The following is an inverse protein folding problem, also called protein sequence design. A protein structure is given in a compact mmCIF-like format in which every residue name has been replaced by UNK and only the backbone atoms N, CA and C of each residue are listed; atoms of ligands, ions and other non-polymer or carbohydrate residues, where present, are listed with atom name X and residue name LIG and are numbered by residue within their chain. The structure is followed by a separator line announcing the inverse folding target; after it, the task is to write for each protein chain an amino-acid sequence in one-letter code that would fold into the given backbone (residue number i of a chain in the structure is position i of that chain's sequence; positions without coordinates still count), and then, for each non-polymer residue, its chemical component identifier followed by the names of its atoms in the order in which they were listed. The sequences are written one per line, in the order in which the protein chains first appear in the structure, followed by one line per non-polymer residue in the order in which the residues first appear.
data_IF_003196816335
#
_entry.id   IF_003196816335
#
_cell.length_a   1.000
_cell.length_b   1.000
_cell.length_c   1.000
_cell.angle_alpha   90.00
_cell.angle_beta   90.00
_cell.angle_gamma   90.00
#
_symmetry.space_group_name_H-M   'P 1'
#
loop_
_entity.id
_entity.type
_entity.pdbx_description
1 polymer ?
#
# COMPACT_ATOMS: atom_id res chain seq x y z
N UNK A 1 -14.01 24.73 -1.34
CA UNK A 1 -13.41 26.05 -1.67
C UNK A 1 -12.33 26.02 -3.01
N UNK A 2 -13.05 26.91 -4.29
CA UNK A 2 -12.51 26.73 -5.45
C UNK A 2 -10.55 27.28 -5.32
N UNK A 3 -10.09 26.37 -6.50
CA UNK A 3 -9.19 26.77 -7.10
C UNK A 3 -9.08 26.07 -8.53
N UNK A 4 -9.82 26.85 -9.55
CA UNK A 4 -8.79 25.95 -11.14
C UNK A 4 -8.36 27.75 -11.74
N UNK A 5 -7.34 27.44 -12.38
CA UNK A 5 -6.69 28.05 -13.20
C UNK A 5 -4.79 28.55 -13.03
N UNK A 6 -4.12 27.95 -13.83
CA UNK A 6 -2.92 28.14 -14.02
C UNK A 6 -2.55 27.38 -15.06
N UNK A 7 -2.43 28.24 -16.19
CA UNK A 7 -0.84 28.28 -17.31
C UNK A 7 -0.08 27.06 -17.34
N UNK A 8 -0.35 26.21 -18.10
CA UNK A 8 0.31 25.24 -18.45
C UNK A 8 1.14 24.30 -17.57
N UNK A 9 0.60 24.52 -16.03
CA UNK A 9 1.38 23.83 -15.12
C UNK A 9 0.29 22.42 -14.75
N UNK A 10 0.95 20.93 -14.63
CA UNK A 10 0.08 20.05 -13.99
C UNK A 10 -0.06 20.96 -12.41
N UNK A 11 -1.47 21.41 -12.63
CA UNK A 11 -2.27 21.59 -11.54
C UNK A 11 -2.92 20.18 -10.62
N UNK A 12 -2.09 20.19 -9.80
CA UNK A 12 -2.70 19.00 -9.18
C UNK A 12 -3.66 19.28 -8.01
N UNK A 13 -4.37 18.93 -7.81
CA UNK A 13 -5.55 19.38 -6.19
C UNK A 13 -6.17 18.23 -5.91
N UNK A 14 -6.20 18.43 -4.04
CA UNK A 14 -6.67 17.36 -3.87
C UNK A 14 -8.12 18.07 -3.37
N UNK A 15 -9.02 17.18 -3.86
CA UNK A 15 -10.30 17.30 -3.45
C UNK A 15 -11.20 16.20 -2.67
N UNK A 16 -11.39 16.54 -1.66
CA UNK A 16 -11.80 15.77 -0.19
C UNK A 16 -10.76 14.76 -0.38
N UNK A 17 -11.40 13.28 -0.27
CA UNK A 17 -10.60 12.32 -0.75
C UNK A 17 -10.05 11.67 -1.69
N UNK A 18 -9.64 12.68 -2.87
CA UNK A 18 -9.35 12.42 -3.67
C UNK A 18 -7.98 12.82 -4.75
N UNK A 19 -6.81 12.82 -5.44
CA UNK A 19 -5.93 13.70 -5.57
C UNK A 19 -6.59 13.84 -7.31
N UNK A 20 -7.13 14.62 -7.77
CA UNK A 20 -7.13 15.51 -9.36
C UNK A 20 -6.34 15.89 -9.69
N UNK A 21 -6.09 15.65 -11.11
CA UNK A 21 -5.27 16.09 -12.38
C UNK A 21 -5.79 16.59 -13.37
N UNK A 22 -5.79 17.67 -14.21
CA UNK A 22 -5.59 17.96 -15.62
C UNK A 22 -4.06 17.49 -16.50
N UNK A 23 -4.65 16.08 -17.53
CA UNK A 23 -3.63 15.56 -18.75
C UNK A 23 -3.92 16.74 -19.63
N UNK A 24 -2.29 17.20 -20.25
CA UNK A 24 -2.40 17.93 -20.98
C UNK A 24 -2.83 17.45 -22.67
N UNK A 25 -3.76 16.79 -22.75
CA UNK A 25 -4.47 16.73 -23.24
C UNK A 25 -6.12 16.31 -23.40
N UNK A 26 -6.57 17.53 -22.33
CA UNK A 26 -7.70 17.72 -22.23
C UNK A 26 -8.69 17.08 -21.62
N UNK A 27 -7.95 15.70 -20.30
CA UNK A 27 -8.85 14.69 -20.05
C UNK A 27 -8.42 15.05 -18.36
N UNK A 28 -9.56 14.44 -17.71
CA UNK A 28 -9.08 14.95 -15.73
C UNK A 28 -8.77 13.49 -15.38
N UNK A 29 -7.68 13.24 -14.15
CA UNK A 29 -7.01 12.37 -14.26
C UNK A 29 -7.80 12.32 -12.55
N UNK A 30 -8.12 10.93 -12.00
CA UNK A 30 -8.42 11.18 -10.27
C UNK A 30 -8.31 10.01 -9.68
N UNK A 31 -7.43 10.22 -8.96
CA UNK A 31 -6.74 8.79 -8.17
C UNK A 31 -7.38 9.19 -6.60
N UNK A 32 -8.24 7.90 -5.78
CA UNK A 32 -8.48 7.80 -4.22
C UNK A 32 -7.57 7.56 -3.91
N UNK A 33 -7.51 8.27 -2.42
CA UNK A 33 -6.76 8.59 -1.09
C UNK A 33 -7.92 7.44 -0.08
N UNK A 34 -9.10 7.31 -0.55
CA UNK A 34 -9.70 6.41 0.13
C UNK A 34 -9.47 5.17 0.40
N UNK A 35 -8.24 4.37 0.05
CA UNK A 35 -7.62 3.41 0.09
C UNK A 35 -6.86 3.70 1.16
N UNK A 36 -6.26 4.85 1.53
CA UNK A 36 -5.36 4.85 2.54
C UNK A 36 -6.05 4.44 4.16
N UNK A 37 -7.35 5.02 4.14
CA UNK A 37 -7.82 4.76 5.18
C UNK A 37 -8.61 3.24 5.36
N UNK A 38 -8.54 2.86 4.47
CA UNK A 38 -9.30 1.39 4.22
C UNK A 38 -7.94 0.33 4.78
N UNK A 39 -6.88 0.42 4.19
CA UNK A 39 -5.63 -0.47 4.18
C UNK A 39 -5.04 0.13 5.60
N UNK A 40 -5.33 1.20 5.91
CA UNK A 40 -5.22 1.50 8.18
C UNK A 40 -6.24 0.66 8.34
N UNK A 41 -7.49 0.98 8.00
CA UNK A 41 -8.12 0.15 9.40
C UNK A 41 -7.85 -1.17 9.05
N UNK A 42 -7.77 -1.64 8.24
CA UNK A 42 -7.56 -3.32 7.76
C UNK A 42 -6.27 -3.81 8.58
N UNK A 43 -5.32 -2.96 8.65
CA UNK A 43 -4.08 -2.74 9.23
C UNK A 43 -4.25 -3.02 10.79
N UNK A 44 -4.93 -2.50 11.06
CA UNK A 44 -5.27 -1.96 12.67
C UNK A 44 -6.09 -3.71 13.05
N UNK A 45 -7.22 -3.45 12.37
CA UNK A 45 -7.64 -4.59 12.63
C UNK A 45 -6.88 -6.06 12.51
N UNK A 46 -6.09 -5.99 11.90
CA UNK A 46 -5.55 -7.45 11.50
C UNK A 46 -4.77 -6.99 12.82
N UNK A 47 -3.88 -6.04 13.47
CA UNK A 47 -2.54 -6.71 14.50
C UNK A 47 -4.06 -6.82 15.85
N UNK A 48 -5.04 -6.32 15.63
CA UNK A 48 -6.03 -6.49 16.78
C UNK A 48 -6.36 -7.29 17.08
N UNK A 49 -6.59 -8.33 15.85
CA UNK A 49 -7.34 -9.81 15.83
C UNK A 49 -5.95 -10.94 16.01
N UNK A 50 -4.84 -10.95 16.18
CA UNK A 50 -3.50 -11.48 16.77
C UNK A 50 -3.67 -11.76 17.99
N UNK A 51 -4.20 -12.71 18.63
CA UNK A 51 -3.79 -13.19 19.98
C UNK A 51 -3.18 -13.78 20.35
N UNK A 52 -3.24 -13.88 21.70
CA UNK A 52 -1.80 -13.72 22.59
C UNK A 52 -0.39 -12.74 22.64
N UNK A 53 -0.79 -11.61 21.75
CA UNK A 53 0.36 -10.66 21.87
C UNK A 53 -0.20 -8.84 22.88
N UNK A 54 1.06 -9.05 23.85
CA UNK A 54 0.99 -8.41 25.04
C UNK A 54 0.79 -6.87 24.32
N UNK A 55 0.11 -5.64 24.42
CA UNK A 55 0.13 -4.34 24.13
C UNK A 55 0.83 -3.34 23.98
N UNK A 56 2.49 -3.84 24.80
CA UNK A 56 3.66 -3.19 24.36
C UNK A 56 3.95 -3.72 22.85
N UNK A 57 4.07 -5.13 23.00
CA UNK A 57 4.38 -5.65 21.61
C UNK A 57 3.59 -5.39 20.42
N UNK A 58 2.08 -5.20 20.74
CA UNK A 58 1.37 -4.56 19.64
C UNK A 58 1.34 -2.84 18.83
N UNK A 59 1.87 -2.28 20.08
CA UNK A 59 2.45 -0.54 20.15
C UNK A 59 3.37 -0.70 18.92
N UNK A 60 4.31 -1.72 19.33
CA UNK A 60 5.73 -1.96 18.68
C UNK A 60 5.54 -2.18 17.10
N UNK A 61 4.64 -3.34 16.46
CA UNK A 61 4.23 -3.47 15.98
C UNK A 61 3.82 -2.33 14.55
N UNK A 62 2.67 -1.66 15.70
CA UNK A 62 2.17 -0.30 14.60
C UNK A 62 3.11 0.78 14.48
N UNK A 63 4.03 1.04 15.17
CA UNK A 63 5.69 1.73 14.64
C UNK A 63 6.22 1.71 13.99
N UNK A 64 6.29 0.19 13.48
CA UNK A 64 6.78 -0.51 12.76
C UNK A 64 6.63 -0.48 11.06
N UNK A 65 5.61 -1.13 11.46
CA UNK A 65 4.21 -1.08 9.91
C UNK A 65 3.82 -0.12 9.49
N UNK A 66 3.63 0.89 9.78
CA UNK A 66 2.81 2.04 9.72
C UNK A 66 3.69 2.53 8.67
N UNK A 67 5.04 3.23 9.22
CA UNK A 67 5.81 3.41 7.71
C UNK A 67 6.08 2.68 6.58
N UNK A 68 6.05 1.44 6.47
CA UNK A 68 5.91 0.27 5.69
C UNK A 68 4.50 0.38 4.87
N UNK A 69 3.38 0.58 5.64
CA UNK A 69 1.60 0.76 4.81
C UNK A 69 2.07 1.92 3.98
N UNK A 70 2.45 3.49 4.78
CA UNK A 70 3.41 4.43 3.90
C UNK A 70 3.55 4.37 2.79
N UNK A 71 4.53 3.97 2.57
CA UNK A 71 5.72 3.73 1.52
C UNK A 71 4.65 2.81 0.57
N UNK A 72 3.99 1.71 0.88
CA UNK A 72 2.84 1.15 0.04
C UNK A 72 1.95 1.77 -0.49
N UNK A 73 0.82 2.70 0.28
CA UNK A 73 0.52 4.04 -0.28
C UNK A 73 0.73 4.73 -1.02
N UNK A 74 1.67 5.24 -0.61
CA UNK A 74 2.81 6.03 -1.86
C UNK A 74 2.84 5.41 -3.29
N UNK A 75 3.59 4.09 -3.21
CA UNK A 75 3.77 3.52 -4.36
C UNK A 75 2.48 3.13 -5.25
N UNK A 76 0.96 2.42 -4.24
CA UNK A 76 0.04 2.48 -5.01
C UNK A 76 -0.84 3.84 -5.58
N UNK A 77 -0.75 4.57 -5.25
CA UNK A 77 -1.17 6.24 -5.73
C UNK A 77 -0.61 6.19 -7.03
N UNK A 78 1.20 6.14 -6.87
CA UNK A 78 1.66 6.53 -8.17
C UNK A 78 1.77 5.38 -8.96
N UNK A 79 1.23 4.44 -9.18
CA UNK A 79 0.58 3.62 -9.77
C UNK A 79 -0.40 3.82 -10.41
N UNK A 80 -1.28 4.00 -9.75
CA UNK A 80 -2.89 4.85 -9.72
C UNK A 80 -2.71 5.62 -10.66
N UNK A 81 -1.74 6.90 -10.36
CA UNK A 81 -1.65 8.12 -11.21
C UNK A 81 -0.84 8.06 -12.69
N UNK A 82 -0.05 6.87 -12.89
CA UNK A 82 0.66 6.38 -14.10
C UNK A 82 -0.05 5.59 -15.06
N UNK A 83 -1.18 4.89 -14.40
CA UNK A 83 -2.12 4.05 -15.06
C UNK A 83 -3.00 4.96 -15.77
N UNK A 84 -3.80 5.77 -14.65
CA UNK A 84 -4.47 6.78 -15.63
C UNK A 84 -3.98 7.84 -16.42
N UNK A 85 -2.54 8.35 -16.35
CA UNK A 85 -1.98 9.03 -17.45
C UNK A 85 -1.67 8.46 -18.42
N UNK A 86 -1.27 7.01 -18.26
CA UNK A 86 -1.14 6.47 -19.38
C UNK A 86 -2.60 6.04 -20.35
N UNK A 87 -3.55 6.00 -20.08
CA UNK A 87 -4.77 5.84 -20.33
C UNK A 87 -5.09 7.08 -21.20
N UNK A 88 -4.93 8.34 -20.34
CA UNK A 88 -4.94 9.71 -21.10
C UNK A 88 -4.35 9.94 -22.31
N UNK A 89 -2.93 9.69 -22.31
CA UNK A 89 -2.22 10.16 -23.11
C UNK A 89 -1.42 9.22 -24.22
N UNK A 90 -1.42 8.02 -23.73
CA UNK A 90 -1.73 7.06 -25.49
C UNK A 90 -3.81 6.28 -25.57
N UNK A 91 -4.29 6.88 -25.29
CA UNK A 91 -5.78 5.92 -25.52
C UNK A 91 -4.90 4.97 -26.69
N UNK A 92 -4.61 4.96 -28.18
CA UNK A 92 -3.83 4.10 -28.69
C UNK A 92 -3.19 2.83 -28.13
N UNK A 93 -3.20 2.96 -27.02
CA UNK A 93 -2.44 1.27 -26.71
C UNK A 93 -3.21 1.04 -26.30
N UNK A 94 -4.79 0.78 -26.32
CA UNK A 94 -5.70 -0.23 -25.91
C UNK A 94 -6.04 -0.43 -27.14
N UNK A 95 -5.58 0.11 -28.20
CA UNK A 95 -6.04 -0.96 -29.98
C UNK A 95 -5.14 -1.84 -30.25
N UNK A 96 -5.33 -3.23 -29.90
CA UNK A 96 -4.35 -4.73 -30.18
C UNK A 96 -4.05 -4.23 -31.60
N UNK A 97 -4.63 -3.32 -32.74
CA UNK A 97 -4.31 -3.47 -33.90
C UNK A 97 -2.50 -2.70 -33.98
N UNK A 98 -2.66 -1.72 -32.87
CA UNK A 98 -1.61 -0.57 -33.38
C UNK A 98 -0.45 -1.47 -32.15
N UNK A 99 -0.32 -2.86 -31.79
CA UNK A 99 0.63 -3.30 -31.26
C UNK A 99 0.95 -3.52 -29.71
N UNK A 100 1.78 -4.38 -29.03
CA UNK A 100 1.35 -4.39 -27.79
C UNK A 100 2.43 -3.73 -27.04
N UNK A 101 2.33 -3.02 -26.12
CA UNK A 101 2.78 -1.81 -25.55
C UNK A 101 3.25 -2.69 -24.20
N UNK A 102 4.13 -3.38 -23.59
CA UNK A 102 4.29 -3.91 -22.48
C UNK A 102 4.33 -3.57 -20.96
N UNK A 103 5.09 -2.13 -21.42
CA UNK A 103 5.13 -0.73 -20.26
C UNK A 103 3.63 -0.45 -19.83
N UNK A 104 2.97 -0.62 -21.03
CA UNK A 104 1.45 0.21 -20.55
C UNK A 104 0.22 -1.14 -19.50
N UNK A 105 0.74 -2.67 -20.09
CA UNK A 105 0.43 -3.73 -19.92
C UNK A 105 0.73 -4.17 -18.83
N UNK A 106 2.25 -3.76 -18.10
CA UNK A 106 2.59 -4.27 -16.53
C UNK A 106 1.87 -3.23 -15.91
N UNK A 107 2.23 -1.67 -16.01
CA UNK A 107 1.45 -0.35 -15.30
C UNK A 107 -0.13 -1.09 -14.91
N UNK A 108 -0.70 -1.48 -15.80
CA UNK A 108 -1.79 -1.98 -15.60
C UNK A 108 -2.42 -2.98 -14.95
N UNK A 109 -1.56 -4.37 -15.10
CA UNK A 109 -1.82 -5.41 -14.23
C UNK A 109 -1.19 -4.87 -12.52
N UNK A 110 -0.07 -3.78 -12.75
CA UNK A 110 0.74 -4.36 -11.35
C UNK A 110 -0.34 -3.25 -10.89
N UNK A 111 -1.39 -2.55 -10.97
CA UNK A 111 -2.54 -1.13 -10.70
C UNK A 111 -3.10 -2.40 -10.40
N UNK A 112 -4.12 -3.26 -10.72
CA UNK A 112 -4.88 -4.22 -10.51
C UNK A 112 -4.58 -5.23 -9.12
N UNK A 113 -3.23 -5.15 -9.49
CA UNK A 113 -3.00 -6.21 -7.95
C UNK A 113 -2.61 -5.47 -6.58
N UNK A 114 -2.02 -4.21 -7.19
CA UNK A 114 -1.88 -3.55 -6.03
C UNK A 114 -2.76 -2.50 -4.80
N UNK A 115 -4.16 -2.72 -5.94
CA UNK A 115 -5.48 -3.14 -5.53
C UNK A 115 -6.18 -4.10 -4.47
N UNK A 116 -5.23 -5.20 -4.12
CA UNK A 116 -5.44 -6.10 -3.88
C UNK A 116 -5.43 -6.28 -2.30
N UNK A 117 -5.46 -5.15 -1.72
CA UNK A 117 -5.57 -5.38 -0.01
C UNK A 117 -5.05 -6.22 1.01
N UNK A 118 -3.75 -7.06 0.01
CA UNK A 118 -3.15 -7.78 0.81
C UNK A 118 -2.23 -7.66 1.99
N UNK A 119 -1.50 -6.42 1.44
CA UNK A 119 0.08 -6.01 2.26
C UNK A 119 -0.34 -5.71 3.65
N UNK A 120 -1.85 -4.94 4.09
CA UNK A 120 -1.72 -5.21 5.40
C UNK A 120 -1.89 -6.68 6.15
N UNK A 121 -2.12 -7.76 5.67
CA UNK A 121 -1.79 -8.72 6.38
C UNK A 121 -0.93 -9.51 6.24
N UNK A 122 0.21 -9.37 4.92
CA UNK A 122 1.35 -9.66 4.95
C UNK A 122 2.48 -8.56 5.77
N UNK A 123 1.96 -7.30 6.17
CA UNK A 123 3.17 -6.97 7.55
C UNK A 123 2.83 -7.49 8.42
N UNK A 124 1.39 -7.39 8.94
CA UNK A 124 0.61 -8.65 9.89
C UNK A 124 1.60 -9.88 10.76
N UNK A 125 1.29 -10.77 8.80
CA UNK A 125 2.18 -11.92 9.17
C UNK A 125 3.24 -12.07 9.55
N UNK A 126 3.94 -11.21 8.48
CA UNK A 126 5.56 -11.12 8.73
C UNK A 126 6.14 -10.60 10.62
N UNK A 127 5.13 -9.73 11.28
CA UNK A 127 5.24 -9.66 12.76
C UNK A 127 5.24 -11.02 13.36
N UNK A 128 3.99 -11.50 13.42
CA UNK A 128 3.45 -12.72 14.16
C UNK A 128 4.36 -13.56 13.70
N UNK A 129 5.29 -14.01 12.16
CA UNK A 129 6.37 -14.95 11.93
C UNK A 129 7.60 -14.68 13.10
N UNK A 130 7.57 -13.42 12.82
CA UNK A 130 9.01 -13.03 14.02
C UNK A 130 9.09 -13.28 14.90
N UNK A 131 7.79 -12.78 16.00
CA UNK A 131 7.16 -12.56 16.69
C UNK A 131 7.35 -14.50 17.80
N UNK A 132 7.08 -15.39 16.91
CA UNK A 132 6.19 -16.83 16.91
C UNK A 132 7.59 -17.63 17.12
N UNK A 133 8.76 -16.94 16.13
CA UNK A 133 10.08 -17.48 15.97
C UNK A 133 11.16 -17.04 17.23
N UNK A 134 11.08 -15.70 18.20
CA UNK A 134 11.60 -15.53 18.94
C UNK A 134 11.06 -15.98 20.40
N UNK A 135 9.73 -16.23 20.72
CA UNK A 135 9.75 -17.36 21.32
C UNK A 135 9.59 -18.42 21.62
N UNK A 136 9.68 -19.14 20.50
CA UNK A 136 10.84 -20.42 20.77
C UNK A 136 11.54 -20.53 20.95
N UNK A 137 12.54 -19.27 20.55
CA UNK A 137 14.30 -19.47 21.03
C UNK A 137 14.39 -19.41 22.57
N UNK A 138 13.35 -18.66 22.87
CA UNK A 138 12.99 -18.49 24.47
C UNK A 138 12.86 -19.58 25.07
N UNK A 139 11.85 -20.12 24.79
CA UNK A 139 11.37 -21.18 25.20
C UNK A 139 12.40 -22.01 25.00
N UNK A 140 13.20 -22.15 24.25
CA UNK A 140 14.33 -23.84 24.40
C UNK A 140 15.24 -22.93 25.20
N UNK A 141 15.92 -21.98 24.95
CA UNK A 141 17.45 -21.36 26.28
C UNK A 141 16.62 -21.94 27.48
N UNK A 142 15.54 -21.90 28.25
CA UNK A 142 15.06 -21.91 29.21
C UNK A 142 14.46 -22.95 29.52
N UNK A 143 14.27 -23.85 28.53
CA UNK A 143 14.74 -25.45 29.09
C UNK A 143 15.81 -26.01 29.15
N UNK A 144 17.01 -25.71 28.45
CA UNK A 144 18.32 -26.23 28.20
C UNK A 144 19.34 -25.49 30.39
N UNK A 145 18.72 -24.43 30.32
CA UNK A 145 18.85 -24.09 31.38
C UNK A 145 18.24 -24.88 32.85
N UNK A 146 16.99 -24.83 32.37
CA UNK A 146 16.25 -26.01 33.57
C UNK A 146 17.45 -27.44 33.85
N UNK A 147 17.89 -27.69 32.80
CA UNK A 147 18.51 -28.92 33.00
C UNK A 147 19.79 -29.24 33.38
N UNK A 148 20.51 -28.09 33.57
CA UNK A 148 21.83 -27.96 33.45
C UNK A 148 21.81 -27.78 35.44
N UNK A 149 20.45 -26.87 36.44
CA UNK A 149 20.50 -27.23 37.60
C UNK A 149 20.09 -27.96 38.14
N UNK A 150 19.99 -29.00 37.72
CA UNK A 150 19.57 -30.37 38.33
C UNK A 150 20.91 -31.67 38.14
#
# INVERSE_FOLDING_TARGET
MNLFYTDGRLAGAVDGAHFVWEAAKGGSGKVGLRLTSYNLALYLTAILAVDRVDPRTRLGWGVAGLPLLFLWQVGDTLLGMESQWLTLSRPEAYEMSAGIDPWFLIVKVANVLAGRQLVPFAIVGAHWWRWHAENQVREGFDLDRSHTQN
#
